data_IF_867206984190
#
_entry.id   IF_867206984190
#
_cell.length_a   1.000
_cell.length_b   1.000
_cell.length_c   1.000
_cell.angle_alpha   90.00
_cell.angle_beta   90.00
_cell.angle_gamma   90.00
#
_symmetry.space_group_name_H-M   'P 1'
#
loop_
_entity.id
_entity.type
_entity.pdbx_description
1 polymer ?
#
# COMPACT_ATOMS: atom_id res chain seq x y z
N UNK A 1 -26.72 28.79 -14.51
CA UNK A 1 -24.79 29.02 -13.88
C UNK A 1 -25.05 27.94 -12.61
N UNK A 2 -24.39 26.90 -13.13
CA UNK A 2 -24.25 25.70 -11.93
C UNK A 2 -23.25 26.34 -10.52
N UNK A 3 -23.71 26.68 -9.64
CA UNK A 3 -23.16 27.17 -8.33
C UNK A 3 -22.03 25.89 -7.84
N UNK A 4 -20.53 26.20 -8.32
CA UNK A 4 -19.85 24.83 -7.94
C UNK A 4 -19.86 25.51 -6.12
N UNK A 5 -20.38 25.44 -5.41
CA UNK A 5 -20.01 25.15 -4.11
C UNK A 5 -18.89 24.70 -3.78
N UNK A 6 -17.66 24.94 -3.70
CA UNK A 6 -16.24 24.26 -3.38
C UNK A 6 -16.73 23.74 -2.04
N UNK A 7 -16.76 22.58 -1.78
CA UNK A 7 -16.91 21.84 -0.44
C UNK A 7 -16.32 22.37 0.44
N UNK A 8 -16.34 22.72 1.36
CA UNK A 8 -15.43 23.29 2.77
C UNK A 8 -14.90 22.68 3.46
N UNK A 9 -15.08 21.01 3.32
CA UNK A 9 -14.68 19.83 3.94
C UNK A 9 -13.17 19.27 3.48
N UNK A 10 -12.24 19.19 4.05
CA UNK A 10 -11.16 18.91 3.09
C UNK A 10 -11.35 17.90 3.13
N UNK A 11 -11.29 17.18 1.81
CA UNK A 11 -11.51 15.35 1.48
C UNK A 11 -9.58 15.09 1.21
N UNK A 12 -9.30 14.15 2.19
CA UNK A 12 -8.32 12.99 1.83
C UNK A 12 -8.30 11.83 1.42
N UNK A 13 -7.47 11.68 0.16
CA UNK A 13 -7.30 10.56 -0.60
C UNK A 13 -6.02 9.89 0.01
N UNK A 14 -6.26 8.23 -0.41
CA UNK A 14 -4.67 7.85 0.05
C UNK A 14 -4.42 6.81 -1.39
N UNK A 15 -3.27 6.35 -1.89
CA UNK A 15 -2.60 5.76 -2.79
C UNK A 15 -1.30 4.71 -2.01
N UNK A 16 -1.53 3.43 -2.14
CA UNK A 16 -0.76 3.04 -1.71
C UNK A 16 0.45 2.33 -3.27
N UNK A 17 1.48 2.88 -3.55
CA UNK A 17 2.44 1.91 -4.31
C UNK A 17 3.24 0.49 -3.19
N UNK A 18 3.49 -0.52 -3.82
CA UNK A 18 4.49 -1.68 -3.41
C UNK A 18 4.36 -2.52 -4.06
N UNK A 19 5.25 -3.41 -4.03
CA UNK A 19 5.37 -5.12 -4.53
C UNK A 19 4.82 -5.71 -3.55
N UNK A 20 3.82 -6.55 -3.81
CA UNK A 20 3.26 -7.47 -2.53
C UNK A 20 4.18 -8.79 -2.46
N UNK A 21 4.68 -9.18 -3.39
CA UNK A 21 5.41 -10.47 -3.60
C UNK A 21 7.28 -10.32 -2.93
N UNK A 22 7.02 -11.30 -1.89
CA UNK A 22 8.28 -11.36 -0.67
C UNK A 22 8.72 -12.73 -1.48
N UNK A 23 10.48 -12.77 -1.53
CA UNK A 23 10.92 -14.45 -2.20
C UNK A 23 10.91 -15.03 -0.36
N UNK A 24 10.69 -16.27 -0.73
CA UNK A 24 10.96 -17.21 0.95
C UNK A 24 12.42 -16.70 1.45
N UNK A 25 11.80 -16.56 2.91
CA UNK A 25 12.72 -16.18 3.94
C UNK A 25 12.68 -14.16 4.16
N UNK A 26 11.96 -13.61 2.91
CA UNK A 26 12.22 -12.33 2.66
C UNK A 26 11.10 -11.68 3.49
N UNK A 27 12.09 -10.35 4.35
CA UNK A 27 11.28 -9.54 5.56
C UNK A 27 11.05 -8.02 5.23
N UNK A 28 11.96 -7.68 4.21
CA UNK A 28 11.93 -6.41 3.75
C UNK A 28 10.75 -5.92 2.67
N UNK A 29 9.88 -5.21 3.04
CA UNK A 29 9.16 -4.56 2.29
C UNK A 29 9.06 -2.72 1.90
N UNK A 30 9.24 -2.36 0.99
CA UNK A 30 8.82 -1.13 0.42
C UNK A 30 7.59 -0.65 0.28
N UNK A 31 7.29 0.32 0.65
CA UNK A 31 6.02 1.20 0.02
C UNK A 31 6.20 2.73 -0.06
N UNK A 32 5.18 3.00 -1.64
CA UNK A 32 5.45 4.41 -1.10
C UNK A 32 3.66 5.21 -1.26
N UNK A 33 3.41 5.54 -0.28
CA UNK A 33 1.59 6.20 0.10
C UNK A 33 1.96 7.53 -0.44
N UNK A 34 0.84 7.84 -1.49
CA UNK A 34 0.77 8.89 -1.56
C UNK A 34 -0.61 9.87 -1.04
N UNK A 35 -0.60 11.05 -0.56
CA UNK A 35 -1.50 11.61 0.41
C UNK A 35 -2.03 12.65 -0.28
N UNK A 36 -3.09 12.81 -0.93
CA UNK A 36 -3.36 13.92 -1.73
C UNK A 36 -5.05 14.55 -0.99
N UNK A 37 -4.60 15.70 -0.42
CA UNK A 37 -5.57 16.74 -0.04
C UNK A 37 -6.22 17.43 -0.70
N UNK A 38 -7.62 17.78 -1.29
CA UNK A 38 -8.44 18.52 -1.48
C UNK A 38 -9.61 19.52 -1.14
N UNK A 39 -10.04 20.65 -1.18
CA UNK A 39 -11.16 21.24 -0.96
C UNK A 39 -10.95 21.88 0.57
N UNK A 40 -9.40 22.96 0.27
CA UNK A 40 -9.10 23.68 1.38
C UNK A 40 -8.60 23.12 2.52
N UNK A 41 -7.80 23.98 3.41
CA UNK A 41 -6.46 22.96 3.91
C UNK A 41 -7.27 22.82 5.55
N UNK A 42 -6.31 21.87 6.20
CA UNK A 42 -6.70 21.45 7.64
C UNK A 42 -6.17 23.27 8.40
N UNK A 43 -6.93 24.24 8.45
CA UNK A 43 -6.98 25.58 9.28
C UNK A 43 -7.72 25.33 10.23
N UNK A 44 -7.60 24.23 11.06
CA UNK A 44 -8.42 24.38 12.68
C UNK A 44 -7.61 26.09 13.31
N UNK A 45 -8.53 26.93 12.81
CA UNK A 45 -8.40 28.06 13.71
C UNK A 45 -8.61 29.46 12.56
N UNK A 46 -9.35 30.15 12.81
CA UNK A 46 -10.32 31.40 12.30
C UNK A 46 -8.89 32.53 12.83
N UNK A 47 -8.26 33.12 11.79
CA UNK A 47 -7.21 34.49 12.47
C UNK A 47 -8.03 35.26 13.33
N UNK A 48 -7.65 35.14 14.11
CA UNK A 48 -8.01 36.03 15.62
C UNK A 48 -7.13 38.00 14.92
N UNK A 49 -7.70 38.61 15.17
CA UNK A 49 -7.20 39.67 15.11
C UNK A 49 -6.13 40.12 16.23
N UNK A 50 -4.80 39.91 16.24
CA UNK A 50 -3.82 40.46 17.45
C UNK A 50 -4.58 41.77 17.85
N UNK A 51 -4.67 41.44 19.91
CA UNK A 51 -5.29 42.51 20.41
C UNK A 51 -3.45 43.30 20.69
N UNK A 52 -3.50 44.82 19.82
CA UNK A 52 -2.03 45.37 20.61
C UNK A 52 -1.63 45.20 22.07
N UNK A 53 -0.49 45.08 22.48
CA UNK A 53 0.19 45.08 23.76
C UNK A 53 -0.70 45.47 24.87
N UNK A 54 -0.99 45.42 25.75
CA UNK A 54 -1.03 45.89 26.85
C UNK A 54 -0.49 44.78 28.14
N UNK A 55 0.62 45.15 28.77
CA UNK A 55 1.09 44.62 30.12
C UNK A 55 0.00 44.08 31.11
N UNK A 56 -0.03 43.46 31.92
CA UNK A 56 0.50 43.48 33.50
C UNK A 56 -0.06 42.49 34.45
N UNK A 57 0.37 41.35 34.91
CA UNK A 57 0.22 41.27 36.22
C UNK A 57 -0.64 39.61 36.68
N UNK A 58 0.57 38.59 37.50
CA UNK A 58 0.52 38.07 38.50
C UNK A 58 0.13 36.59 38.49
N UNK A 59 1.13 35.36 38.71
CA UNK A 59 1.10 34.45 39.90
C UNK A 59 0.16 33.15 39.69
N UNK A 60 0.51 31.80 39.44
CA UNK A 60 -0.22 30.72 39.25
C UNK A 60 -1.36 30.13 40.65
N UNK A 61 -1.37 28.74 40.21
CA UNK A 61 -0.53 27.67 40.31
C UNK A 61 -0.94 26.48 39.52
N UNK A 62 -0.21 26.03 38.62
CA UNK A 62 0.28 24.22 38.50
C UNK A 62 -1.13 23.53 38.17
N UNK A 63 -0.98 23.12 37.04
CA UNK A 63 -1.75 21.44 36.56
C UNK A 63 -0.18 20.76 35.53
N UNK A 64 0.24 19.66 35.78
CA UNK A 64 1.37 19.02 35.36
C UNK A 64 0.86 18.62 33.58
N UNK A 65 1.92 18.21 33.01
CA UNK A 65 2.06 18.39 31.43
C UNK A 65 0.78 17.55 30.91
N UNK A 66 -0.38 18.33 30.44
CA UNK A 66 -0.68 17.70 29.50
C UNK A 66 -0.04 17.88 28.22
N UNK A 67 0.57 17.31 27.57
CA UNK A 67 1.19 17.41 25.55
C UNK A 67 -0.23 17.63 25.30
N UNK A 68 -0.48 19.14 25.52
CA UNK A 68 -1.14 20.13 24.40
C UNK A 68 -0.43 19.86 23.14
N UNK A 69 -1.36 19.34 22.67
CA UNK A 69 -1.46 19.66 21.17
C UNK A 69 -1.82 20.90 20.72
N UNK A 70 -0.52 21.53 20.47
CA UNK A 70 -1.14 22.78 20.72
C UNK A 70 -1.74 23.81 18.99
N UNK A 71 -2.07 24.76 18.69
CA UNK A 71 -3.06 24.87 17.74
C UNK A 71 -2.19 24.51 16.08
N UNK A 72 -1.09 23.83 16.52
CA UNK A 72 -0.83 22.86 15.30
C UNK A 72 -1.66 21.84 14.90
N UNK A 73 -2.77 21.52 15.38
CA UNK A 73 -3.43 20.36 15.34
C UNK A 73 -3.36 19.80 13.65
N UNK A 74 -2.60 19.57 12.82
CA UNK A 74 -1.69 18.94 11.54
C UNK A 74 -2.26 17.75 11.88
N UNK A 75 -2.54 16.82 10.34
CA UNK A 75 -2.93 15.56 10.17
C UNK A 75 -2.23 14.80 10.90
N UNK A 76 -2.42 13.73 11.08
CA UNK A 76 -1.52 12.68 11.38
C UNK A 76 -1.49 11.34 10.68
N UNK A 77 -0.35 10.66 10.12
CA UNK A 77 -0.46 9.53 9.41
C UNK A 77 -0.40 8.34 10.87
N UNK A 78 -1.38 7.66 10.67
CA UNK A 78 -1.47 6.32 11.43
C UNK A 78 -0.62 5.42 11.13
N UNK A 79 0.41 4.48 11.56
CA UNK A 79 0.58 2.79 10.90
C UNK A 79 0.51 2.06 11.83
N UNK A 80 -0.58 1.53 11.94
CA UNK A 80 -0.41 -0.07 12.39
C UNK A 80 0.44 -0.88 11.62
N UNK A 81 1.12 -1.98 12.88
CA UNK A 81 1.68 -3.09 12.34
C UNK A 81 0.88 -4.47 12.67
N UNK A 82 1.23 -5.67 12.01
CA UNK A 82 0.36 -6.75 13.00
C UNK A 82 1.47 -7.24 13.94
N UNK A 83 1.13 -8.25 14.19
CA UNK A 83 2.12 -9.09 15.44
C UNK A 83 3.59 -9.30 14.27
N UNK A 84 4.88 -9.07 14.80
CA UNK A 84 5.84 -9.39 14.34
C UNK A 84 6.83 -8.45 13.26
N UNK A 85 5.63 -7.85 12.74
CA UNK A 85 6.13 -6.63 11.99
C UNK A 85 6.38 -5.22 12.52
N UNK A 86 7.86 -4.86 12.13
CA UNK A 86 8.34 -3.33 12.74
C UNK A 86 8.37 -2.63 10.99
N UNK A 87 8.24 -1.26 12.28
CA UNK A 87 8.50 0.23 11.30
C UNK A 87 9.88 0.21 11.08
N UNK A 88 10.73 -0.48 10.33
CA UNK A 88 12.36 0.54 9.97
C UNK A 88 12.29 1.80 9.69
N UNK A 89 11.61 2.51 8.85
CA UNK A 89 11.67 4.02 8.89
C UNK A 89 9.91 4.55 8.19
N UNK A 90 10.19 5.92 7.92
CA UNK A 90 9.29 6.43 7.33
C UNK A 90 9.54 8.01 6.93
N UNK A 91 9.50 7.97 5.95
CA UNK A 91 10.03 9.55 5.34
C UNK A 91 9.23 10.14 4.17
N UNK A 92 8.99 11.28 4.22
CA UNK A 92 8.64 12.13 3.37
C UNK A 92 9.54 12.44 2.01
N UNK A 93 9.07 11.99 1.18
CA UNK A 93 10.42 12.29 -0.31
C UNK A 93 9.90 12.93 -1.12
N UNK A 94 8.48 13.43 -1.59
CA UNK A 94 8.09 14.31 -2.02
C UNK A 94 6.55 14.91 -1.36
N UNK A 95 6.87 16.27 -1.65
CA UNK A 95 7.06 17.82 -1.95
C UNK A 95 8.82 18.05 -1.39
N UNK A 96 9.01 17.78 -0.53
CA UNK A 96 10.34 18.09 0.28
C UNK A 96 10.73 17.11 1.02
N UNK A 97 12.15 16.49 1.46
CA UNK A 97 12.66 15.11 1.62
C UNK A 97 12.23 15.59 3.24
N UNK A 98 12.05 14.51 3.94
CA UNK A 98 11.84 15.02 5.29
C UNK A 98 11.78 13.39 6.39
N UNK A 99 12.25 13.18 7.42
CA UNK A 99 12.41 11.78 7.68
C UNK A 99 11.47 12.23 9.28
N UNK A 100 10.32 11.22 9.09
CA UNK A 100 9.48 11.53 10.07
C UNK A 100 9.58 10.16 11.00
N UNK A 101 10.70 9.51 11.23
CA UNK A 101 11.21 8.49 11.71
C UNK A 101 11.24 8.09 13.22
N UNK A 102 12.12 9.59 13.56
CA UNK A 102 12.36 9.55 14.81
C UNK A 102 10.79 10.72 15.31
N UNK A 103 9.92 10.81 14.54
CA UNK A 103 8.27 11.58 15.39
C UNK A 103 7.66 10.76 15.97
N UNK A 104 7.79 9.50 15.43
CA UNK A 104 6.59 8.13 15.75
C UNK A 104 5.91 8.52 17.29
N UNK A 105 5.01 8.73 17.58
CA UNK A 105 4.51 8.98 18.95
C UNK A 105 3.62 7.60 19.14
N UNK A 106 3.64 7.32 20.23
CA UNK A 106 3.19 6.01 20.19
C UNK A 106 1.06 6.08 20.40
N UNK A 107 0.85 5.10 19.89
CA UNK A 107 -1.10 5.61 20.01
C UNK A 107 -1.73 4.42 20.46
N UNK A 108 -1.03 3.47 20.19
CA UNK A 108 -2.10 1.76 21.08
C UNK A 108 -1.19 0.89 20.75
N UNK A 109 -1.35 -0.32 20.74
CA UNK A 109 -0.71 -1.47 20.33
C UNK A 109 -0.28 -1.35 19.42
N UNK A 110 1.54 -1.82 18.50
CA UNK A 110 1.39 -1.57 17.33
C UNK A 110 1.28 -0.41 16.39
N UNK A 111 0.29 0.52 17.20
CA UNK A 111 0.28 1.52 16.39
C UNK A 111 1.34 3.05 16.56
N UNK A 112 1.80 3.14 15.47
CA UNK A 112 2.29 4.81 15.66
C UNK A 112 2.02 5.98 14.83
N UNK A 113 1.62 6.81 15.48
CA UNK A 113 1.50 8.23 14.75
C UNK A 113 2.57 9.03 14.53
N UNK A 114 2.48 10.05 13.22
CA UNK A 114 3.61 10.39 12.28
C UNK A 114 3.09 11.82 12.04
N UNK A 115 3.00 12.89 13.15
CA UNK A 115 2.67 14.20 13.12
C UNK A 115 2.89 14.76 11.34
N UNK A 116 2.26 14.79 10.30
CA UNK A 116 2.64 15.03 9.14
C UNK A 116 2.78 16.93 8.87
N UNK A 117 2.16 17.54 10.20
CA UNK A 117 1.90 18.95 9.89
C UNK A 117 0.64 19.72 9.55
N UNK A 118 0.68 20.72 9.25
CA UNK A 118 -0.27 20.98 8.42
C UNK A 118 -1.00 20.61 7.05
N UNK A 119 -1.95 21.19 6.40
CA UNK A 119 -2.23 20.59 4.83
C UNK A 119 -3.12 21.66 4.55
N UNK A 120 -2.71 21.87 2.60
CA UNK A 120 -3.37 22.39 1.88
C UNK A 120 -3.68 21.76 0.76
N UNK A 121 -3.87 22.16 -0.28
CA UNK A 121 -4.22 21.47 -1.57
C UNK A 121 -3.13 21.10 -2.09
N UNK A 122 -2.85 20.14 -1.84
CA UNK A 122 -1.77 19.69 -1.91
C UNK A 122 -1.60 17.84 -1.83
N UNK A 123 -0.34 17.08 -2.37
CA UNK A 123 -0.23 16.02 -2.43
C UNK A 123 0.99 15.83 -1.94
N UNK A 124 1.27 14.55 -0.84
CA UNK A 124 2.52 14.30 -0.23
C UNK A 124 2.63 12.86 -0.29
N UNK A 125 4.11 12.25 -0.72
CA UNK A 125 4.87 11.14 -0.88
C UNK A 125 4.98 10.50 0.00
N UNK A 126 5.09 9.62 1.10
CA UNK A 126 5.72 9.10 2.08
C UNK A 126 6.29 7.28 1.75
N UNK A 127 7.47 7.74 1.65
CA UNK A 127 8.14 6.25 1.76
C UNK A 127 8.52 5.33 3.39
N UNK A 128 7.71 4.42 2.99
CA UNK A 128 7.98 3.54 4.27
C UNK A 128 8.27 1.97 4.08
N UNK A 129 8.76 2.21 4.82
CA UNK A 129 9.63 0.36 5.00
C UNK A 129 9.24 -0.85 5.98
N UNK A 130 9.15 -1.70 6.20
CA UNK A 130 8.18 -2.52 7.09
C UNK A 130 9.70 -3.75 7.19
N UNK A 131 9.56 -4.27 7.78
CA UNK A 131 10.22 -5.90 7.75
C UNK A 131 8.88 -6.47 8.51
N UNK A 132 9.22 -7.52 8.05
CA UNK A 132 7.37 -8.54 8.31
C UNK A 132 8.15 -9.75 8.96
N UNK A 133 7.41 -10.12 9.24
CA UNK A 133 7.94 -12.04 9.76
C UNK A 133 7.48 -12.80 8.88
N UNK A 134 8.23 -13.66 8.22
CA UNK A 134 7.99 -14.99 7.49
C UNK A 134 7.11 -16.26 8.04
N UNK A 135 5.49 -16.18 7.42
CA UNK A 135 4.72 -16.73 7.75
C UNK A 135 4.99 -18.51 6.57
N UNK A 136 5.96 -18.53 6.12
CA UNK A 136 5.83 -19.15 4.66
C UNK A 136 5.41 -19.15 3.69
N UNK A 137 5.92 -19.69 2.66
CA UNK A 137 5.42 -20.27 1.13
C UNK A 137 3.60 -19.89 1.12
N UNK A 138 3.20 -19.28 0.24
CA UNK A 138 1.79 -19.01 -0.43
C UNK A 138 0.98 -18.74 0.81
N UNK A 139 1.88 -17.72 2.00
CA UNK A 139 0.72 -17.12 2.93
C UNK A 139 0.75 -15.47 2.33
N UNK A 140 -0.22 -14.82 2.57
CA UNK A 140 -0.59 -13.81 2.70
C UNK A 140 -0.61 -13.16 3.71
N UNK A 141 -0.11 -11.91 3.99
CA UNK A 141 -0.21 -11.07 5.58
C UNK A 141 -0.62 -9.88 5.18
N UNK A 142 -1.60 -8.70 6.03
CA UNK A 142 -1.57 -7.51 6.10
C UNK A 142 -0.50 -6.79 6.79
N UNK A 143 1.12 -6.81 5.99
CA UNK A 143 1.97 -5.90 6.24
C UNK A 143 1.95 -4.51 7.34
N UNK A 144 0.88 -3.91 6.70
CA UNK A 144 0.71 -2.72 7.58
C UNK A 144 -1.00 -1.77 7.24
N UNK A 145 -1.64 -1.24 8.20
CA UNK A 145 -2.28 -0.19 7.85
C UNK A 145 -2.07 1.48 8.29
N UNK A 146 -2.14 1.51 6.67
CA UNK A 146 -2.36 3.55 6.95
C UNK A 146 -3.42 3.80 7.17
N UNK A 147 -3.76 4.75 7.79
CA UNK A 147 -5.11 5.75 8.41
C UNK A 147 -4.28 7.06 8.45
N UNK A 148 -5.06 8.36 7.61
CA UNK A 148 -5.00 9.52 7.67
C UNK A 148 -5.74 9.88 8.33
N UNK A 149 -5.34 10.59 9.77
CA UNK A 149 -6.55 11.04 10.56
C UNK A 149 -6.51 12.89 10.91
N UNK A 150 -7.61 13.05 10.73
CA UNK A 150 -7.46 14.95 11.24
C UNK A 150 -8.11 14.87 13.18
N UNK A 151 -7.07 15.91 13.05
CA UNK A 151 -7.73 16.07 14.91
C UNK A 151 -9.10 16.49 15.27
N UNK A 152 -9.72 16.17 16.29
CA UNK A 152 -10.91 16.86 15.88
C UNK A 152 -10.93 18.18 17.04
N UNK A 153 -11.81 19.00 16.70
CA UNK A 153 -11.63 20.50 17.35
C UNK A 153 -11.46 20.28 18.68
N UNK A 154 -12.36 19.45 19.57
CA UNK A 154 -13.14 19.82 21.06
C UNK A 154 -12.53 18.03 22.16
N UNK A 155 -11.05 17.89 21.91
CA UNK A 155 -10.56 16.87 22.08
C UNK A 155 -11.22 15.23 21.84
N UNK A 156 -12.49 15.22 21.03
CA UNK A 156 -12.93 14.12 20.68
C UNK A 156 -11.85 13.20 19.91
N UNK A 157 -12.38 11.80 19.48
CA UNK A 157 -11.53 11.10 18.91
C UNK A 157 -10.66 11.35 17.72
N UNK A 158 -9.97 11.36 17.03
CA UNK A 158 -9.23 11.42 15.48
C UNK A 158 -9.93 11.20 14.94
N UNK A 159 -10.57 11.64 14.04
CA UNK A 159 -11.90 11.28 12.74
C UNK A 159 -10.09 10.50 11.60
N UNK A 160 -10.56 9.64 11.20
CA UNK A 160 -9.94 8.56 10.25
C UNK A 160 -10.52 9.29 8.57
N UNK A 161 -9.73 10.14 8.18
CA UNK A 161 -10.65 10.37 6.52
C UNK A 161 -9.76 10.43 5.36
N UNK A 162 -8.71 9.26 5.37
CA UNK A 162 -8.26 7.91 4.22
C UNK A 162 -7.89 6.89 5.10
N UNK A 163 -7.94 5.61 4.08
CA UNK A 163 -6.79 4.45 4.89
C UNK A 163 -6.17 3.99 3.11
N UNK A 164 -4.86 3.52 3.92
CA UNK A 164 -4.61 2.24 2.42
C UNK A 164 -4.03 1.10 3.53
N UNK A 165 -3.93 -0.03 2.86
CA UNK A 165 -3.24 -1.21 3.14
C UNK A 165 -1.87 -1.86 2.55
N UNK A 166 -0.69 -2.08 3.23
CA UNK A 166 0.00 -2.70 2.64
C UNK A 166 0.10 -4.50 3.04
N UNK A 167 0.27 -4.68 1.77
CA UNK A 167 0.07 -6.45 2.10
C UNK A 167 1.40 -7.16 1.65
N UNK A 168 1.66 -8.22 2.26
CA UNK A 168 2.81 -9.00 1.94
C UNK A 168 2.15 -10.65 1.41
N UNK A 169 2.48 -11.32 0.37
CA UNK A 169 2.43 -12.27 -0.08
C UNK A 169 3.83 -12.96 -0.41
N UNK A 170 4.18 -14.03 0.13
CA UNK A 170 4.98 -15.13 -0.21
C UNK A 170 5.34 -15.70 -1.18
N UNK A 171 6.03 -15.64 -1.82
CA UNK A 171 6.42 -16.57 -3.34
C UNK A 171 7.40 -17.26 -3.65
N UNK A 172 6.99 -18.50 -4.43
CA UNK A 172 8.61 -19.31 -4.73
C UNK A 172 8.47 -18.68 -5.97
N UNK A 173 7.89 -17.95 -6.93
CA UNK A 173 7.93 -17.54 -8.22
C UNK A 173 9.26 -16.32 -7.92
N UNK A 174 10.39 -16.17 -8.44
CA UNK A 174 11.51 -15.62 -8.48
C UNK A 174 11.17 -14.08 -9.35
N UNK A 175 10.52 -14.42 -10.43
CA UNK A 175 10.21 -12.96 -11.01
C UNK A 175 9.05 -12.57 -10.48
N UNK A 176 8.00 -12.91 -9.77
CA UNK A 176 6.64 -11.55 -9.10
C UNK A 176 7.54 -11.08 -7.96
N UNK A 177 8.75 -11.89 -7.08
CA UNK A 177 9.89 -11.23 -6.40
C UNK A 177 10.69 -9.95 -6.46
N UNK A 178 11.27 -10.26 -7.81
CA UNK A 178 12.07 -9.13 -8.23
C UNK A 178 11.22 -7.95 -9.10
N UNK A 179 9.74 -7.56 -8.65
CA UNK A 179 9.25 -6.59 -9.24
C UNK A 179 9.86 -5.45 -8.74
N UNK A 180 9.93 -4.24 -8.81
CA UNK A 180 9.92 -3.17 -8.44
C UNK A 180 8.81 -2.36 -8.90
N UNK A 181 7.99 -1.46 -7.76
CA UNK A 181 6.68 -0.68 -8.30
C UNK A 181 7.73 0.51 -9.04
N UNK A 182 6.67 1.34 -9.70
CA UNK A 182 7.47 2.42 -10.49
C UNK A 182 7.51 3.37 -9.45
N UNK A 183 6.26 4.18 -8.43
CA UNK A 183 6.90 5.14 -7.70
C UNK A 183 7.82 4.33 -6.72
N UNK A 184 7.94 3.41 -6.03
CA UNK A 184 9.02 2.81 -5.51
C UNK A 184 10.05 3.31 -5.87
N UNK A 185 10.38 2.77 -7.30
CA UNK A 185 11.66 3.19 -8.14
C UNK A 185 12.11 4.47 -8.46
N UNK A 186 11.12 5.17 -8.52
CA UNK A 186 11.13 6.46 -8.72
C UNK A 186 11.75 7.31 -7.41
N UNK A 187 11.34 7.03 -6.28
CA UNK A 187 11.68 7.96 -4.91
C UNK A 187 13.08 7.24 -4.28
N UNK A 188 12.92 6.26 -4.41
CA UNK A 188 14.38 5.38 -4.18
C UNK A 188 15.61 5.82 -4.91
N UNK A 189 15.51 6.21 -6.09
CA UNK A 189 16.37 6.23 -6.84
C UNK A 189 16.70 5.12 -7.91
N UNK A 190 15.33 4.02 -7.85
CA UNK A 190 15.87 2.46 -8.42
C UNK A 190 15.48 3.09 -9.76
N UNK A 191 14.58 3.87 -10.74
CA UNK A 191 14.55 4.03 -11.85
C UNK A 191 14.64 2.98 -13.12
N UNK A 192 16.19 2.99 -12.85
CA UNK A 192 17.06 2.25 -14.00
C UNK A 192 16.47 1.14 -13.86
N UNK A 193 17.18 0.42 -12.58
CA UNK A 193 16.66 -1.10 -12.33
C UNK A 193 15.23 -1.73 -12.55
N UNK A 194 14.46 -0.95 -11.88
CA UNK A 194 12.97 -1.06 -12.13
C UNK A 194 12.64 -1.61 -13.73
N UNK A 195 13.13 -0.40 -14.53
CA UNK A 195 12.77 -0.45 -16.23
C UNK A 195 13.62 -1.63 -17.03
N UNK A 196 15.15 -2.15 -16.00
CA UNK A 196 15.52 -3.00 -17.21
C UNK A 196 15.14 -4.33 -16.44
N UNK A 197 14.36 -4.83 -15.34
CA UNK A 197 13.44 -5.85 -14.45
C UNK A 197 12.13 -5.89 -15.56
N UNK A 198 11.71 -4.84 -16.04
CA UNK A 198 10.22 -4.73 -16.39
C UNK A 198 10.73 -5.27 -17.86
N UNK A 199 11.50 -4.49 -18.62
CA UNK A 199 11.94 -4.86 -20.15
C UNK A 199 12.43 -6.51 -20.08
N UNK A 200 13.25 -6.87 -19.12
CA UNK A 200 13.76 -8.29 -18.90
C UNK A 200 12.02 -9.42 -18.99
N UNK A 201 11.28 -9.01 -18.23
CA UNK A 201 10.01 -9.66 -17.91
C UNK A 201 9.25 -9.79 -18.86
N UNK A 202 9.17 -8.66 -19.60
CA UNK A 202 7.95 -8.66 -20.98
C UNK A 202 8.70 -9.05 -21.69
N UNK A 203 10.22 -9.02 -22.12
CA UNK A 203 11.05 -10.03 -23.34
C UNK A 203 10.48 -11.32 -23.01
N UNK A 204 10.33 -11.75 -21.65
CA UNK A 204 10.45 -13.54 -21.23
C UNK A 204 8.86 -13.25 -21.74
N UNK A 205 7.38 -12.59 -21.10
CA UNK A 205 6.34 -12.71 -21.53
C UNK A 205 6.00 -12.99 -22.90
N UNK A 206 6.56 -12.07 -23.74
CA UNK A 206 6.78 -12.41 -25.34
C UNK A 206 7.45 -13.76 -26.16
N UNK A 207 8.28 -13.98 -25.46
CA UNK A 207 9.27 -15.60 -25.71
C UNK A 207 10.09 -15.13 -26.61
N UNK A 208 11.01 -13.52 -26.38
CA UNK A 208 12.45 -13.20 -26.73
C UNK A 208 13.39 -13.48 -25.31
N UNK A 209 13.79 -14.94 -25.45
CA UNK A 209 14.77 -15.08 -24.47
C UNK A 209 15.56 -14.57 -24.32
N UNK A 210 16.03 -14.90 -25.87
CA UNK A 210 17.79 -13.72 -26.04
C UNK A 210 17.52 -12.35 -25.04
N UNK A 211 16.58 -11.51 -25.63
CA UNK A 211 16.34 -10.40 -25.36
C UNK A 211 15.65 -10.19 -23.35
N UNK A 212 15.41 -11.35 -22.81
CA UNK A 212 15.47 -11.84 -21.56
C UNK A 212 16.11 -12.00 -21.00
N UNK A 213 16.84 -13.05 -20.97
CA UNK A 213 18.68 -12.85 -20.44
C UNK A 213 19.41 -11.90 -20.19
N UNK A 214 19.68 -11.13 -21.67
CA UNK A 214 20.46 -10.07 -21.49
C UNK A 214 19.69 -8.97 -20.67
N UNK A 215 18.66 -8.58 -20.72
CA UNK A 215 18.09 -7.36 -19.68
C UNK A 215 18.01 -8.17 -18.18
N UNK A 216 17.67 -8.91 -17.55
CA UNK A 216 17.83 -9.30 -16.63
C UNK A 216 19.62 -9.41 -16.15
N UNK A 217 20.33 -10.27 -16.84
CA UNK A 217 21.51 -10.23 -16.65
C UNK A 217 22.15 -8.65 -16.00
N UNK A 218 22.00 -7.71 -17.19
CA UNK A 218 21.77 -6.14 -16.52
C UNK A 218 21.44 -5.89 -16.05
N UNK A 219 20.22 -6.32 -15.45
CA UNK A 219 19.30 -6.04 -13.95
C UNK A 219 20.34 -6.50 -12.57
N UNK A 220 20.59 -8.00 -13.06
CA UNK A 220 21.68 -8.42 -11.93
C UNK A 220 22.82 -7.71 -11.21
N UNK A 221 23.53 -7.17 -12.22
CA UNK A 221 25.21 -6.19 -12.34
C UNK A 221 24.37 -4.69 -11.57
N UNK A 222 23.41 -4.35 -12.31
CA UNK A 222 23.04 -2.74 -11.56
C UNK A 222 22.57 -3.21 -10.42
N UNK A 223 22.08 -4.06 -9.69
CA UNK A 223 21.46 -5.01 -8.49
C UNK A 223 22.92 -5.22 -7.60
N UNK A 224 24.06 -5.17 -8.29
CA UNK A 224 25.29 -5.92 -7.52
C UNK A 224 25.90 -4.50 -6.39
N UNK A 225 25.02 -3.80 -6.25
CA UNK A 225 25.58 -2.83 -4.94
C UNK A 225 25.21 -3.32 -3.38
N UNK A 226 25.93 -2.51 -2.38
CA UNK A 226 26.04 -3.35 -1.24
C UNK A 226 24.80 -3.02 -0.55
N UNK A 227 23.93 -3.76 -0.26
CA UNK A 227 22.50 -3.82 0.43
C UNK A 227 21.18 -4.47 -0.39
N UNK A 228 22.08 -4.39 -1.76
CA UNK A 228 20.80 -5.39 -2.53
C UNK A 228 21.01 -6.69 -3.54
N UNK A 229 22.09 -7.48 -2.16
CA UNK A 229 22.81 -8.64 -2.55
C UNK A 229 21.68 -9.76 -2.86
N UNK A 230 20.55 -10.21 -2.38
CA UNK A 230 19.30 -10.53 -2.56
C UNK A 230 18.69 -10.52 -3.54
N UNK A 231 18.53 -9.16 -4.14
CA UNK A 231 17.62 -8.66 -5.32
C UNK A 231 19.01 -9.65 -6.58
N UNK A 232 20.18 -9.00 -6.39
CA UNK A 232 21.06 -10.04 -7.04
C UNK A 232 20.92 -11.76 -7.69
N UNK A 233 20.70 -12.22 -6.41
CA UNK A 233 20.59 -13.83 -6.32
C UNK A 233 19.33 -13.76 -6.90
N UNK A 234 18.04 -12.58 -6.52
CA UNK A 234 16.88 -13.71 -7.49
C UNK A 234 17.46 -13.34 -8.64
N UNK A 235 17.26 -12.15 -9.44
CA UNK A 235 17.34 -11.95 -10.76
C UNK A 235 18.33 -13.41 -10.89
N UNK A 236 19.87 -13.70 -10.33
CA UNK A 236 20.40 -15.01 -10.67
C UNK A 236 19.43 -16.07 -11.41
N UNK A 237 18.38 -15.94 -10.28
CA UNK A 237 17.15 -17.37 -10.59
C UNK A 237 17.10 -16.89 -11.39
N UNK A 238 15.84 -15.86 -11.58
CA UNK A 238 15.23 -16.08 -12.80
C UNK A 238 15.88 -15.96 -14.10
N UNK A 239 16.90 -15.45 -14.74
CA UNK A 239 17.56 -15.50 -15.24
C UNK A 239 18.22 -17.27 -15.76
N UNK A 240 18.20 -18.24 -15.04
CA UNK A 240 18.08 -20.15 -14.65
C UNK A 240 16.65 -20.20 -15.23
N UNK A 241 15.74 -19.61 -14.97
CA UNK A 241 14.43 -20.59 -15.01
C UNK A 241 13.98 -19.87 -16.43
N UNK A 242 14.74 -18.79 -17.17
CA UNK A 242 14.44 -18.80 -18.27
C UNK A 242 14.37 -20.44 -19.14
N UNK A 243 13.28 -19.99 -20.06
CA UNK A 243 13.70 -21.92 -20.87
C UNK A 243 13.85 -20.84 -22.39
N UNK A 244 14.90 -21.57 -22.13
CA UNK A 244 15.85 -21.21 -23.97
C UNK A 244 15.05 -21.38 -25.32
N UNK A 245 13.89 -22.85 -24.90
CA UNK A 245 13.35 -22.69 -26.41
C UNK A 245 11.60 -21.53 -26.84
N UNK A 246 11.20 -21.54 -25.44
CA UNK A 246 10.16 -20.97 -25.29
C UNK A 246 10.45 -19.29 -24.62
N UNK A 247 11.46 -18.78 -24.53
CA UNK A 247 11.78 -17.34 -23.93
C UNK A 247 10.98 -17.53 -22.79
N UNK A 248 10.01 -18.44 -22.37
CA UNK A 248 9.59 -17.78 -20.71
C UNK A 248 10.19 -18.22 -19.51
N UNK A 249 10.23 -17.29 -18.74
CA UNK A 249 9.97 -17.56 -17.47
C UNK A 249 9.44 -18.66 -16.38
N UNK A 250 10.06 -19.89 -16.37
CA UNK A 250 9.30 -20.56 -15.53
C UNK A 250 8.88 -19.89 -13.91
N UNK A 251 7.18 -19.67 -14.34
CA UNK A 251 6.75 -19.63 -12.84
C UNK A 251 6.35 -20.93 -12.01
N UNK A 252 6.49 -20.84 -11.19
CA UNK A 252 6.24 -21.19 -10.02
C UNK A 252 4.63 -22.00 -10.25
N UNK A 253 4.62 -22.97 -10.17
CA UNK A 253 2.98 -23.36 -10.66
C UNK A 253 2.26 -23.13 -9.62
N UNK A 254 1.53 -22.22 -10.03
CA UNK A 254 -0.04 -21.58 -9.44
C UNK A 254 -0.64 -22.33 -8.49
N UNK A 255 -0.94 -22.45 -7.25
CA UNK A 255 -1.82 -22.86 -6.12
C UNK A 255 -2.90 -22.41 -6.57
N UNK A 256 -3.70 -23.99 -6.62
CA UNK A 256 -5.28 -23.95 -7.22
C UNK A 256 -5.91 -22.71 -6.81
N UNK A 257 -6.40 -22.06 -7.63
CA UNK A 257 -7.27 -20.84 -7.69
C UNK A 257 -8.99 -21.59 -7.70
N UNK A 258 -8.71 -21.32 -6.33
CA UNK A 258 -10.49 -21.59 -6.02
C UNK A 258 -11.25 -21.25 -6.50
N UNK A 259 -12.00 -21.63 -7.68
CA UNK A 259 -13.17 -20.97 -8.75
C UNK A 259 -14.25 -20.77 -7.91
N UNK A 260 -13.97 -19.28 -8.12
CA UNK A 260 -15.31 -18.43 -7.36
C UNK A 260 -16.98 -18.91 -7.75
N UNK A 261 -17.03 -19.95 -7.90
CA UNK A 261 -18.37 -20.88 -8.14
C UNK A 261 -19.61 -19.89 -8.22
N UNK A 262 -19.80 -18.69 -9.33
CA UNK A 262 -20.50 -18.43 -9.52
C UNK A 262 -21.93 -18.80 -9.11
N UNK A 263 -22.84 -18.77 -8.27
CA UNK A 263 -24.18 -18.79 -8.02
C UNK A 263 -24.98 -17.87 -9.03
N UNK A 264 -25.81 -18.87 -10.26
CA UNK A 264 -26.44 -18.52 -11.30
C UNK A 264 -27.11 -19.85 -10.82
N UNK A 265 -28.55 -19.29 -9.98
CA UNK A 265 -29.58 -20.11 -9.88
C UNK A 265 -30.31 -19.73 -11.26
N UNK A 266 -30.75 -20.47 -12.04
CA UNK A 266 -31.72 -20.56 -12.82
C UNK A 266 -32.92 -21.97 -12.36
N UNK A 267 -33.98 -21.73 -12.13
CA UNK A 267 -35.14 -22.82 -11.93
C UNK A 267 -35.26 -23.17 -13.17
N UNK A 268 -34.67 -24.58 -13.88
CA UNK A 268 -35.02 -25.07 -15.25
C UNK A 268 -36.62 -25.40 -15.44
N UNK A 269 -37.28 -25.36 -15.97
CA UNK A 269 -39.14 -25.80 -16.61
C UNK A 269 -38.90 -26.63 -16.89
N UNK A 270 -38.98 -28.41 -16.16
CA UNK A 270 -39.09 -29.62 -16.53
C UNK A 270 -40.41 -29.61 -17.36
N UNK A 271 -40.91 -29.26 -18.69
CA UNK A 271 -41.77 -29.79 -19.14
C UNK A 271 -41.52 -31.74 -19.80
N UNK A 272 -42.33 -32.48 -19.34
CA UNK A 272 -42.61 -33.81 -19.59
C UNK A 272 -41.50 -34.76 -20.60
N UNK A 273 -41.29 -36.63 -20.66
CA UNK A 273 -42.51 -36.74 -21.63
C UNK A 273 -43.06 -37.26 -21.33
N UNK A 274 -43.62 -38.25 -22.69
CA UNK A 274 -45.09 -39.19 -22.85
C UNK A 274 -44.31 -40.67 -23.13
N UNK A 275 -45.65 -41.47 -22.48
CA UNK A 275 -46.01 -42.50 -23.42
C UNK A 275 -47.24 -43.17 -22.84
N UNK A 276 -48.55 -44.04 -23.19
CA UNK A 276 -49.19 -44.76 -23.67
C UNK A 276 -49.50 -45.68 -21.95
N UNK A 277 -50.61 -45.87 -21.92
CA UNK A 277 -51.02 -47.22 -21.45
C UNK A 277 -52.15 -47.18 -21.00
N UNK A 278 -53.12 -47.50 -21.99
CA UNK A 278 -54.40 -48.24 -21.72
C UNK A 278 -54.89 -48.97 -20.60
N UNK A 279 -56.49 -48.28 -20.28
CA UNK A 279 -57.21 -49.67 -19.79
C UNK A 279 -58.42 -48.89 -19.74
N UNK A 280 -59.53 -49.86 -20.27
CA UNK A 280 -60.88 -49.61 -20.41
C UNK A 280 -61.56 -49.87 -19.16
N UNK A 281 -63.16 -48.91 -19.26
CA UNK A 281 -64.31 -49.24 -18.65
C UNK A 281 -65.26 -48.52 -19.01
N UNK A 282 -66.24 -48.69 -20.27
CA UNK A 282 -67.59 -48.90 -19.85
C UNK A 282 -68.15 -48.18 -18.96
N UNK A 283 -69.48 -47.44 -18.52
CA UNK A 283 -70.10 -47.39 -18.36
C UNK A 283 -71.40 -46.31 -17.79
N UNK A 284 -72.40 -45.77 -18.20
CA UNK A 284 -73.58 -45.48 -18.25
C UNK A 284 -73.67 -43.80 -18.07
#
# INVERSE_FOLDING_TARGET
>A
MANFAKSRVPRFTTEVHHNPCLPEGGQALHAVVTVTATGGGSTGGRPVPRPEAVASGAAGPEHGPADALGPDAGVVLRVRTPLGAEVGFLRQVAPAPEDLTGRRRASGPRSGDYPTGPWGDESRDYHLFLRVPDPGLGREMLAARLSVLLPAPDGAAPRVVAQGLVRAVWTDDPAAAVRIDPQVAHHTGRSELAQVIQRGLDAAKWGDAARAVRELRRAARLAGGPGSEDTAKLLAKVVGDVDTATGTVRQAAKAPEVERESSRTAPDTHSSPTETAMNEHDHH
#
